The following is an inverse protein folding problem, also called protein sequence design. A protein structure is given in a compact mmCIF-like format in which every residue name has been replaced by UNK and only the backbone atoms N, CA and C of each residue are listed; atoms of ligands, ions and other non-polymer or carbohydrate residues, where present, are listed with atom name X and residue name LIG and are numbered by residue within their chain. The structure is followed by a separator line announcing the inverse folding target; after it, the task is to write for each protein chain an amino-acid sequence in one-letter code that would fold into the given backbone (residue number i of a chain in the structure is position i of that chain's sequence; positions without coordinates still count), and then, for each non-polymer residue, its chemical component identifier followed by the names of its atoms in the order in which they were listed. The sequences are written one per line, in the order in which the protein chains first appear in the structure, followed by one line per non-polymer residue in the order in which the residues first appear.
data_IF_273678103755
#
_entry.id   IF_273678103755
#
_cell.length_a   1.000
_cell.length_b   1.000
_cell.length_c   1.000
_cell.angle_alpha   90.00
_cell.angle_beta   90.00
_cell.angle_gamma   90.00
#
_symmetry.space_group_name_H-M   'P 1'
#
loop_
_entity.id
_entity.type
_entity.pdbx_description
1 polymer ?
#
# COMPACT_ATOMS: atom_id res chain seq x y z
N UNK A 1 -15.72 6.52 4.28
CA UNK A 1 -14.40 5.61 3.38
C UNK A 1 -13.73 4.52 4.23
N UNK A 2 -13.74 3.58 4.06
CA UNK A 2 -13.25 2.78 5.14
C UNK A 2 -11.63 2.94 4.05
N UNK A 3 -10.50 2.52 4.98
CA UNK A 3 -9.14 2.06 4.53
C UNK A 3 -9.06 0.99 4.02
N UNK A 4 -9.55 -0.39 3.34
CA UNK A 4 -10.17 -1.36 2.13
C UNK A 4 -9.85 -0.51 1.44
N UNK A 5 -11.40 0.36 1.45
CA UNK A 5 -12.08 1.55 0.25
C UNK A 5 -11.09 2.27 -0.40
N UNK A 6 -10.08 2.54 0.15
CA UNK A 6 -9.35 3.59 -0.54
C UNK A 6 -8.18 2.96 -0.92
N UNK A 7 -7.72 1.74 -0.20
CA UNK A 7 -6.37 0.65 -1.02
C UNK A 7 -6.86 0.40 -2.20
N UNK A 8 -8.25 0.03 -2.55
CA UNK A 8 -9.03 -0.36 -3.72
C UNK A 8 -8.88 0.64 -4.85
N UNK A 9 -9.14 1.48 -4.26
CA UNK A 9 -9.39 2.83 -5.48
C UNK A 9 -7.95 3.45 -5.66
N UNK A 10 -6.98 3.06 -5.00
CA UNK A 10 -5.74 3.15 -5.16
C UNK A 10 -4.86 2.16 -6.13
N UNK A 11 -5.05 1.05 -5.39
CA UNK A 11 -4.71 -0.29 -6.87
C UNK A 11 -5.44 0.31 -8.20
N UNK A 12 -6.63 0.23 -8.38
CA UNK A 12 -7.63 0.57 -9.35
C UNK A 12 -6.38 2.00 -10.36
N UNK A 13 -6.26 2.95 -9.58
CA UNK A 13 -5.50 3.50 -10.32
C UNK A 13 -4.38 3.42 -10.53
N UNK A 14 -3.28 2.71 -9.65
CA UNK A 14 -1.92 2.24 -10.23
C UNK A 14 -2.07 1.32 -11.00
N UNK A 15 -2.95 0.29 -11.33
CA UNK A 15 -3.17 -0.28 -12.40
C UNK A 15 -3.85 0.70 -13.90
N UNK A 16 -3.86 1.44 -14.00
CA UNK A 16 -3.60 2.18 -15.58
C UNK A 16 -2.75 3.07 -15.63
N UNK A 17 -1.99 3.10 -14.23
CA UNK A 17 -0.82 3.53 -14.70
C UNK A 17 0.34 3.09 -15.95
N UNK A 18 0.86 3.66 -17.14
CA UNK A 18 2.12 3.09 -17.62
C UNK A 18 3.29 2.57 -17.04
N UNK A 19 3.40 1.38 -17.42
CA UNK A 19 4.99 0.59 -17.01
C UNK A 19 5.09 0.74 -14.98
N UNK A 20 3.49 0.68 -14.54
CA UNK A 20 3.31 0.23 -12.90
C UNK A 20 2.85 -1.09 -12.81
N UNK A 21 3.22 -2.01 -12.09
CA UNK A 21 3.25 -3.01 -11.61
C UNK A 21 3.10 -3.08 -10.17
N UNK A 22 1.74 -3.49 -9.49
CA UNK A 22 1.39 -3.28 -7.89
C UNK A 22 0.19 -4.22 -7.67
N UNK A 23 0.18 -4.30 -5.95
CA UNK A 23 -0.27 -5.36 -5.44
C UNK A 23 -0.49 -4.76 -4.09
N UNK A 24 -1.46 -5.71 -3.16
CA UNK A 24 -1.79 -5.32 -1.76
C UNK A 24 -0.88 -6.31 -1.26
N UNK A 25 -0.33 -5.51 -0.46
CA UNK A 25 0.17 -6.54 0.65
C UNK A 25 -0.83 -7.11 1.77
N UNK A 26 0.01 -8.43 1.79
CA UNK A 26 -1.04 -9.26 2.82
C UNK A 26 -0.15 -9.97 3.25
N UNK A 27 -0.35 -9.53 5.01
CA UNK A 27 0.87 -10.15 5.86
C UNK A 27 0.29 -11.45 6.76
N UNK A 28 1.16 -12.11 7.01
CA UNK A 28 1.19 -13.17 7.23
C UNK A 28 2.24 -13.80 8.17
N UNK A 29 1.87 -15.12 8.76
CA UNK A 29 3.34 -15.67 9.86
C UNK A 29 4.52 -15.58 9.94
N UNK A 30 4.97 -15.22 8.26
CA UNK A 30 6.78 -15.00 8.25
C UNK A 30 6.59 -13.43 7.25
N UNK A 31 5.46 -12.97 7.71
CA UNK A 31 6.03 -11.49 6.85
C UNK A 31 6.29 -10.20 7.80
N UNK A 32 6.68 -9.82 7.62
CA UNK A 32 7.54 -8.43 8.66
C UNK A 32 6.01 -7.29 8.70
N UNK A 33 5.62 -7.35 10.28
CA UNK A 33 4.66 -6.55 10.67
C UNK A 33 5.17 -4.84 10.50
N UNK A 34 4.79 -3.79 9.95
CA UNK A 34 4.50 -2.74 9.70
C UNK A 34 4.51 -2.63 8.12
N UNK A 35 5.03 -3.61 7.11
CA UNK A 35 4.94 -2.82 5.64
C UNK A 35 3.63 -2.29 4.95
N UNK A 36 4.22 -1.69 3.82
CA UNK A 36 3.27 -0.64 3.49
C UNK A 36 2.09 -1.26 3.44
N UNK A 37 0.69 -0.91 3.14
CA UNK A 37 -0.41 -1.63 2.55
C UNK A 37 -0.40 -2.36 0.82
N UNK A 38 0.51 -1.18 -0.10
CA UNK A 38 0.43 -1.04 -1.40
C UNK A 38 2.00 -0.68 -1.44
N UNK A 39 2.34 -2.29 -2.60
CA UNK A 39 3.78 -1.88 -3.04
C UNK A 39 3.90 -1.71 -4.60
N UNK A 40 4.12 -0.94 -5.20
CA UNK A 40 4.27 -0.91 -6.88
C UNK A 40 5.83 -0.90 -7.10
N UNK A 41 5.95 -1.31 -8.58
CA UNK A 41 7.34 -0.90 -9.36
C UNK A 41 6.56 -0.30 -10.29
N UNK A 42 7.25 1.48 -10.23
CA UNK A 42 6.88 1.87 -11.61
C UNK A 42 7.96 2.30 -12.08
N UNK A 43 8.33 1.96 -13.46
CA UNK A 43 9.17 2.35 -14.78
C UNK A 43 10.98 1.70 -13.71
N UNK A 44 10.71 0.44 -12.85
CA UNK A 44 12.03 0.27 -12.31
C UNK A 44 12.10 0.70 -10.58
N UNK A 45 11.12 1.87 -10.35
CA UNK A 45 11.45 2.26 -9.36
C UNK A 45 10.35 1.50 -8.57
N UNK A 46 10.95 0.88 -7.32
CA UNK A 46 9.83 0.69 -6.16
C UNK A 46 9.14 1.46 -5.33
N UNK A 47 8.00 1.44 -4.90
CA UNK A 47 7.31 2.90 -4.05
C UNK A 47 6.29 1.53 -3.16
N UNK A 48 6.09 2.47 -2.45
CA UNK A 48 5.25 2.03 -1.24
C UNK A 48 4.67 2.90 -0.16
N UNK A 49 2.86 2.16 -0.45
CA UNK A 49 2.17 3.37 0.48
C UNK A 49 1.41 3.00 1.53
N UNK A 50 1.63 3.34 2.39
CA UNK A 50 0.89 3.32 3.74
C UNK A 50 -0.33 3.65 3.85
N UNK A 51 -1.73 3.09 4.05
CA UNK A 51 -3.15 3.62 3.55
C UNK A 51 -3.76 4.31 4.74
N UNK A 52 -3.91 5.41 5.07
CA UNK A 52 -4.71 5.65 6.47
C UNK A 52 -6.23 6.88 5.91
N UNK A 53 -7.48 6.74 6.77
CA UNK A 53 -8.34 7.18 6.77
C UNK A 53 -7.60 8.57 7.25
N UNK A 54 -8.66 9.82 6.71
CA UNK A 54 -8.27 11.08 7.04
C UNK A 54 -8.02 10.92 8.89
N UNK A 55 -8.93 10.18 9.58
CA UNK A 55 -8.68 10.32 11.07
C UNK A 55 -7.82 9.12 11.59
N UNK A 56 -7.53 8.15 10.82
CA UNK A 56 -6.05 7.27 10.82
C UNK A 56 -4.87 7.74 11.01
N UNK A 57 -4.30 6.57 12.04
CA UNK A 57 -2.88 7.36 12.28
C UNK A 57 -2.06 5.81 11.75
N UNK A 58 -1.04 6.50 11.79
CA UNK A 58 0.32 4.72 11.58
C UNK A 58 0.52 4.54 12.87
N UNK A 59 0.91 3.43 12.96
CA UNK A 59 1.41 2.53 14.34
C UNK A 59 2.53 2.70 14.52
N UNK A 60 3.20 2.44 15.62
CA UNK A 60 4.63 2.97 16.11
C UNK A 60 5.86 1.85 14.64
N UNK A 61 5.01 0.80 14.36
CA UNK A 61 5.60 -0.01 13.36
C UNK A 61 5.71 0.32 12.14
N UNK A 62 4.75 0.67 11.24
CA UNK A 62 4.88 1.46 10.15
C UNK A 62 5.31 2.81 9.99
N UNK A 63 6.15 3.19 11.14
CA UNK A 63 6.82 4.83 11.54
C UNK A 63 8.66 4.40 11.33
N UNK A 64 8.77 2.81 11.57
CA UNK A 64 10.05 2.74 11.38
C UNK A 64 10.53 2.86 10.56
#
# INVERSE_FOLDING_TARGET
MSEKSIVTKVLRYLKTVPGCFCWKEHGGMYGTAGIPDIIACVNGRFIAFEIKTPSGKTTKLQEA
#
